data_IF_763359996553
#
_entry.id   IF_763359996553
#
_cell.length_a   1.000
_cell.length_b   1.000
_cell.length_c   1.000
_cell.angle_alpha   90.00
_cell.angle_beta   90.00
_cell.angle_gamma   90.00
#
_symmetry.space_group_name_H-M   'P 1'
#
loop_
_entity.id
_entity.type
_entity.pdbx_description
1 polymer ?
#
# COMPACT_ATOMS: atom_id res chain seq x y z
N UNK A 1 -15.30 0.06 5.74
CA UNK A 1 -16.28 0.55 4.66
C UNK A 1 -17.32 -0.90 4.68
N UNK A 2 -18.82 -1.22 5.07
CA UNK A 2 -19.14 -2.14 4.39
C UNK A 2 -19.23 -2.59 2.81
N UNK A 3 -19.17 -3.88 3.06
CA UNK A 3 -19.28 -5.13 1.91
C UNK A 3 -21.15 -4.41 0.94
N UNK A 4 -20.61 -4.88 -0.02
CA UNK A 4 -21.79 -4.15 -1.36
C UNK A 4 -21.92 -3.26 -1.69
N UNK A 5 -21.19 -2.03 -1.12
CA UNK A 5 -20.86 -0.64 -2.21
C UNK A 5 -20.64 -0.59 -3.12
N UNK A 6 -20.97 -0.10 -4.55
CA UNK A 6 -20.67 -0.18 -5.96
C UNK A 6 -19.60 0.76 -5.65
N UNK A 7 -19.48 2.02 -4.91
CA UNK A 7 -17.81 2.46 -4.86
C UNK A 7 -16.93 2.70 -4.13
N UNK A 8 -16.94 0.85 -3.32
CA UNK A 8 -16.36 1.22 -2.27
C UNK A 8 -14.54 0.66 -2.67
N UNK A 9 -14.51 0.44 -4.16
CA UNK A 9 -12.99 0.25 -4.73
C UNK A 9 -12.46 1.88 -5.27
N UNK A 10 -13.72 2.47 -5.45
CA UNK A 10 -13.20 3.80 -5.82
C UNK A 10 -12.68 4.36 -5.19
N UNK A 11 -13.32 4.38 -4.00
CA UNK A 11 -13.22 5.59 -2.59
C UNK A 11 -11.73 5.12 -1.88
N UNK A 12 -12.06 3.53 -1.83
CA UNK A 12 -10.87 3.11 -1.05
C UNK A 12 -9.11 3.24 -1.53
N UNK A 13 -9.40 3.26 -3.14
CA UNK A 13 -8.13 3.84 -3.81
C UNK A 13 -8.06 4.97 -4.16
N UNK A 14 -8.95 6.42 -3.77
CA UNK A 14 -8.41 7.15 -3.80
C UNK A 14 -8.22 7.94 -2.07
N UNK A 15 -8.61 7.29 -1.01
CA UNK A 15 -8.42 7.18 0.16
C UNK A 15 -6.55 6.22 0.35
N UNK A 16 -6.67 5.73 -0.65
CA UNK A 16 -5.21 5.11 -0.35
C UNK A 16 -3.74 5.77 -1.26
N UNK A 17 -4.69 6.07 -2.19
CA UNK A 17 -3.66 7.51 -2.87
C UNK A 17 -3.45 8.67 -2.29
N UNK A 18 -4.61 9.00 -1.52
CA UNK A 18 -4.04 10.45 -0.56
C UNK A 18 -3.21 10.12 0.56
N UNK A 19 -3.39 9.12 1.30
CA UNK A 19 -2.63 8.64 2.80
C UNK A 19 -1.02 8.36 2.01
N UNK A 20 -0.93 7.87 0.33
CA UNK A 20 0.42 7.52 0.19
C UNK A 20 1.07 8.66 -1.29
N UNK A 21 0.36 9.98 -1.06
CA UNK A 21 0.18 10.77 -2.26
C UNK A 21 1.84 10.65 -2.36
N UNK A 22 2.44 11.32 -1.58
CA UNK A 22 4.05 11.27 -1.47
C UNK A 22 4.82 10.34 -1.60
N UNK A 23 4.32 9.23 -1.74
CA UNK A 23 5.41 7.84 -2.28
C UNK A 23 5.29 7.31 -3.08
N UNK A 24 3.27 7.02 -3.82
CA UNK A 24 3.04 6.87 -5.06
C UNK A 24 3.97 7.27 -6.18
N UNK A 25 4.26 6.27 -7.04
CA UNK A 25 4.78 6.86 -8.58
C UNK A 25 6.58 6.34 -8.11
N UNK A 26 6.95 6.88 -7.09
CA UNK A 26 8.05 6.33 -6.20
C UNK A 26 8.85 4.86 -6.02
N UNK A 27 8.11 4.54 -5.28
CA UNK A 27 8.38 2.83 -4.63
C UNK A 27 6.77 2.29 -4.16
N UNK A 28 6.09 2.62 -3.85
CA UNK A 28 4.81 2.30 -4.23
C UNK A 28 3.71 2.44 -5.31
N UNK A 29 3.20 1.32 -5.31
CA UNK A 29 1.74 1.20 -6.47
C UNK A 29 0.41 0.41 -6.05
N UNK A 30 -0.59 1.34 -5.80
CA UNK A 30 -1.76 1.14 -5.31
C UNK A 30 -2.89 0.86 -6.45
N UNK A 31 -3.54 -0.67 -6.20
CA UNK A 31 -4.09 -1.14 -7.45
C UNK A 31 -6.01 -1.81 -6.47
N UNK A 32 -6.83 -0.77 -6.47
CA UNK A 32 -7.64 -1.38 -6.11
C UNK A 32 -7.88 -1.44 -4.50
N UNK A 33 -7.53 -2.35 -3.99
CA UNK A 33 -7.76 -3.28 -2.48
C UNK A 33 -6.54 -3.39 -1.92
N UNK A 34 -5.34 -3.66 -3.02
CA UNK A 34 -3.86 -3.62 -2.68
C UNK A 34 -3.03 -2.76 -3.03
N UNK A 35 -1.91 -2.93 -2.46
CA UNK A 35 -0.52 -1.99 -2.93
C UNK A 35 0.41 -3.17 -2.89
N UNK A 36 1.63 -2.68 -3.97
CA UNK A 36 2.91 -3.05 -3.94
C UNK A 36 3.97 -2.41 -3.85
N UNK A 37 4.88 -2.52 -3.34
CA UNK A 37 6.44 -1.94 -2.80
C UNK A 37 7.41 -2.28 -3.73
N UNK A 38 7.89 -1.27 -4.69
CA UNK A 38 9.03 -2.05 -5.55
C UNK A 38 10.33 -1.24 -5.08
N UNK A 39 11.31 -1.49 -5.62
CA UNK A 39 12.63 -1.08 -5.21
C UNK A 39 13.82 -1.68 -5.93
N UNK A 40 14.68 -1.17 -6.81
CA UNK A 40 15.64 -1.63 -7.60
C UNK A 40 16.65 -2.56 -6.89
N UNK A 41 16.87 -2.48 -5.94
CA UNK A 41 17.84 -3.57 -4.98
C UNK A 41 17.05 -3.98 -3.92
N UNK A 42 17.57 -4.90 -3.14
CA UNK A 42 17.02 -5.94 -1.79
C UNK A 42 17.03 -4.78 -1.11
N UNK A 43 17.88 -4.25 -0.59
CA UNK A 43 18.09 -2.96 0.17
C UNK A 43 17.13 -1.84 0.47
N UNK A 44 17.26 -1.29 -0.72
CA UNK A 44 16.05 -0.50 -1.10
C UNK A 44 14.87 -0.32 -0.94
N UNK A 45 14.57 -2.01 -1.67
CA UNK A 45 13.02 -2.33 -1.47
C UNK A 45 12.46 -2.37 0.23
N UNK A 46 13.86 -2.58 0.70
CA UNK A 46 13.56 -2.91 2.44
C UNK A 46 13.50 -1.82 3.21
N UNK A 47 14.23 -0.49 2.27
CA UNK A 47 13.91 0.80 2.78
C UNK A 47 12.52 1.50 2.79
N UNK A 48 12.15 1.40 1.58
CA UNK A 48 11.01 1.73 1.05
C UNK A 48 9.62 0.98 1.54
N UNK A 49 9.97 -0.27 1.94
CA UNK A 49 8.90 -1.49 3.03
C UNK A 49 8.74 -0.85 4.10
N UNK A 50 10.12 -0.06 4.63
CA UNK A 50 10.45 0.29 6.35
C UNK A 50 9.42 1.42 5.98
N UNK A 51 9.43 2.64 4.75
CA UNK A 51 8.94 3.85 5.09
C UNK A 51 7.57 3.76 5.10
N UNK A 52 6.59 2.53 4.00
CA UNK A 52 5.43 2.38 4.04
C UNK A 52 4.74 1.97 5.31
N UNK A 53 5.21 0.57 5.65
CA UNK A 53 4.97 0.16 6.97
C UNK A 53 4.97 1.66 8.44
N UNK A 54 5.66 2.02 7.96
CA UNK A 54 5.81 3.18 9.21
C UNK A 54 4.28 4.20 9.17
N UNK A 55 4.43 4.72 7.50
CA UNK A 55 3.05 5.09 7.15
C UNK A 55 1.44 4.66 7.44
N UNK A 56 1.63 3.40 7.17
CA UNK A 56 0.32 2.71 8.01
C UNK A 56 0.73 2.89 9.34
N UNK A 57 1.12 2.82 10.54
CA UNK A 57 1.15 3.16 11.61
C UNK A 57 0.66 4.25 11.82
N UNK A 58 1.02 5.11 11.63
CA UNK A 58 0.65 6.45 11.83
C UNK A 58 -0.48 6.92 11.04
N UNK A 59 -0.97 6.26 10.31
CA UNK A 59 -2.44 6.62 9.79
C UNK A 59 -3.34 5.75 10.45
N UNK A 60 -2.99 4.69 11.36
CA UNK A 60 -3.86 3.55 11.92
C UNK A 60 -4.60 2.29 10.79
N UNK A 61 -3.79 2.20 9.78
CA UNK A 61 -4.10 0.96 8.82
C UNK A 61 -3.43 -0.09 9.49
N UNK A 62 -4.65 -1.20 9.41
CA UNK A 62 -4.48 -2.29 9.36
C UNK A 62 -4.46 -3.02 8.08
N UNK A 63 -3.05 -3.85 8.51
CA UNK A 63 -2.48 -4.50 7.31
C UNK A 63 -2.90 -6.29 7.53
N UNK A 64 -3.37 -6.85 6.47
CA UNK A 64 -3.67 -8.16 6.53
C UNK A 64 -2.57 -9.17 6.30
N UNK A 65 -1.71 -9.58 7.05
CA UNK A 65 -0.48 -10.38 7.24
C UNK A 65 -0.66 -11.52 6.82
N UNK A 66 -2.20 -11.89 6.46
CA UNK A 66 -2.06 -13.44 5.66
C UNK A 66 -2.18 -13.12 4.13
N UNK A 67 -2.22 -12.13 3.53
CA UNK A 67 -2.06 -11.89 2.24
C UNK A 67 -0.84 -11.19 1.63
N UNK A 68 0.08 -11.13 2.36
CA UNK A 68 1.32 -10.74 1.97
C UNK A 68 2.22 -11.67 1.11
N UNK A 69 2.53 -11.19 0.00
CA UNK A 69 3.45 -12.03 -0.96
C UNK A 69 4.77 -10.99 -1.05
N UNK A 70 5.80 -11.38 -0.04
CA UNK A 70 7.47 -10.75 -0.26
C UNK A 70 7.92 -11.70 -1.30
N UNK A 71 8.74 -10.80 -2.11
CA UNK A 71 9.73 -10.92 -2.78
C UNK A 71 9.04 -11.60 -4.14
N UNK A 72 7.65 -11.42 -4.48
CA UNK A 72 7.37 -12.50 -5.82
C UNK A 72 8.35 -11.54 -7.01
N UNK A 73 8.56 -12.53 -7.93
CA UNK A 73 9.81 -11.91 -8.78
C UNK A 73 8.99 -11.26 -10.29
#
# INVERSE_FOLDING_TARGET
>A
MPFGLCNAPAIFQRCMLAIFSDLVEYYIEVFIDDFSVFGNSFDHYLENLTKVLKRCIEKNLTLNWKKYHFMVK
#
